data_IF_938861764280
#
_entry.id   IF_938861764280
#
_cell.length_a   1.000
_cell.length_b   1.000
_cell.length_c   1.000
_cell.angle_alpha   90.00
_cell.angle_beta   90.00
_cell.angle_gamma   90.00
#
_symmetry.space_group_name_H-M   'P 1'
#
loop_
_entity.id
_entity.type
_entity.pdbx_description
1 polymer ?
#
# COMPACT_ATOMS: atom_id res chain seq x y z
N UNK A 1 -10.33 -9.42 -12.83
CA UNK A 1 -10.33 -8.77 -12.49
C UNK A 1 -10.37 -7.69 -13.46
N UNK A 2 -11.62 -6.59 -12.72
CA UNK A 2 -11.63 -5.10 -13.91
C UNK A 2 -10.03 -4.50 -13.85
N UNK A 3 -9.68 -4.10 -14.77
CA UNK A 3 -7.50 -3.66 -14.40
C UNK A 3 -7.99 -2.28 -14.17
N UNK A 4 -7.26 -2.04 -12.97
CA UNK A 4 -7.10 -0.34 -12.48
C UNK A 4 -7.13 0.90 -13.25
N UNK A 5 -6.47 0.51 -14.17
CA UNK A 5 -6.28 1.38 -15.71
C UNK A 5 -7.71 1.94 -16.46
N UNK A 6 -8.27 0.51 -16.79
CA UNK A 6 -9.88 0.58 -16.94
C UNK A 6 -10.73 1.71 -16.46
N UNK A 7 -10.87 1.34 -15.48
CA UNK A 7 -11.66 2.14 -14.40
C UNK A 7 -11.23 3.86 -13.98
N UNK A 8 -9.91 3.93 -14.03
CA UNK A 8 -9.12 4.91 -14.04
C UNK A 8 -9.30 5.92 -15.05
N UNK A 9 -9.64 5.63 -16.09
CA UNK A 9 -8.78 6.05 -17.71
C UNK A 9 -7.60 6.32 -17.80
N UNK A 10 -6.54 5.19 -17.34
CA UNK A 10 -5.00 5.46 -17.49
C UNK A 10 -5.01 5.74 -19.17
N UNK A 11 -4.19 6.18 -19.79
CA UNK A 11 -3.51 6.19 -20.94
C UNK A 11 -2.75 5.13 -21.52
N UNK A 12 -1.55 4.54 -22.20
CA UNK A 12 -0.75 3.81 -22.88
C UNK A 12 0.51 4.63 -22.03
N UNK A 13 0.80 5.50 -21.75
CA UNK A 13 1.84 5.70 -21.43
C UNK A 13 2.03 6.03 -19.80
N UNK A 14 0.83 6.14 -19.45
CA UNK A 14 0.57 5.63 -17.75
C UNK A 14 0.23 4.22 -17.77
N UNK A 15 0.10 3.23 -18.22
CA UNK A 15 -0.51 2.14 -18.20
C UNK A 15 1.35 1.03 -18.65
N UNK A 16 2.01 1.88 -19.18
CA UNK A 16 3.36 1.14 -19.65
C UNK A 16 4.52 1.52 -18.21
N UNK A 17 3.95 2.51 -17.64
CA UNK A 17 4.80 3.00 -16.51
C UNK A 17 4.45 2.33 -15.00
N UNK A 18 3.24 1.62 -15.20
CA UNK A 18 2.45 1.48 -13.96
C UNK A 18 3.24 0.34 -12.97
N UNK A 19 3.77 0.78 -11.73
CA UNK A 19 4.34 -0.51 -11.09
C UNK A 19 3.25 -2.02 -10.87
N UNK A 20 2.32 -2.04 -10.47
CA UNK A 20 1.49 -3.12 -10.52
C UNK A 20 0.71 -3.41 -11.79
N UNK A 21 1.92 -3.28 -12.66
CA UNK A 21 1.05 -4.37 -14.05
C UNK A 21 1.96 -5.85 -13.41
N UNK A 22 2.58 -5.78 -12.20
CA UNK A 22 2.89 -6.87 -11.53
C UNK A 22 1.38 -6.87 -10.44
N UNK A 23 1.68 -8.55 -10.92
CA UNK A 23 0.38 -9.15 -9.91
C UNK A 23 0.32 -9.08 -8.24
N UNK A 24 -0.33 -8.68 -7.34
CA UNK A 24 0.27 -8.57 -5.88
C UNK A 24 0.61 -7.23 -5.55
N UNK A 25 1.28 -6.07 -6.02
CA UNK A 25 1.93 -5.51 -5.78
C UNK A 25 0.82 -4.40 -5.25
N UNK A 26 1.19 -3.64 -4.15
CA UNK A 26 0.94 -1.73 -3.55
C UNK A 26 -0.67 -1.51 -4.34
N UNK A 27 -0.34 -0.08 -4.50
CA UNK A 27 -0.84 1.14 -5.10
C UNK A 27 0.22 2.04 -5.21
N UNK A 28 1.03 2.92 -5.81
CA UNK A 28 2.23 3.18 -5.58
C UNK A 28 1.68 4.39 -5.41
N UNK A 29 3.09 5.13 -4.44
CA UNK A 29 2.98 6.44 -3.52
C UNK A 29 2.68 7.37 -4.76
N UNK A 30 3.46 7.30 -6.22
CA UNK A 30 3.97 7.77 -7.19
C UNK A 30 2.66 7.13 -8.28
N UNK A 31 1.15 6.81 -8.08
CA UNK A 31 0.30 6.90 -9.35
C UNK A 31 -0.41 8.31 -8.68
N UNK A 32 -0.92 8.78 -9.95
CA UNK A 32 -1.95 9.76 -10.13
C UNK A 32 -3.31 9.55 -9.25
N UNK A 33 -3.75 8.30 -8.99
CA UNK A 33 -4.92 8.13 -8.50
C UNK A 33 -4.37 7.15 -6.88
N UNK A 34 -3.62 7.39 -6.34
CA UNK A 34 -2.91 6.75 -5.21
C UNK A 34 -2.98 7.93 -4.04
N UNK A 35 -2.66 8.92 -4.25
CA UNK A 35 -3.49 9.98 -3.24
C UNK A 35 -4.35 9.81 -2.27
N UNK A 36 -4.78 10.02 -1.39
CA UNK A 36 -5.70 9.71 -0.35
C UNK A 36 -6.59 11.28 0.52
N UNK A 37 -7.49 11.36 -0.26
CA UNK A 37 -8.23 12.73 0.05
C UNK A 37 -9.42 12.45 1.52
N UNK A 38 -9.15 11.26 2.30
CA UNK A 38 -9.75 11.21 3.59
C UNK A 38 -9.29 12.37 4.81
N UNK A 39 -10.29 12.45 5.46
CA UNK A 39 -9.80 13.68 6.65
C UNK A 39 -8.73 13.16 7.51
N UNK A 40 -8.89 11.78 7.29
CA UNK A 40 -8.07 11.02 8.49
C UNK A 40 -6.62 10.63 8.01
N UNK A 41 -6.24 10.91 6.97
CA UNK A 41 -5.09 10.82 6.30
C UNK A 41 -4.07 12.16 6.82
N UNK A 42 -3.07 11.61 7.43
CA UNK A 42 -1.93 12.74 7.67
C UNK A 42 -1.06 11.72 7.65
N UNK A 43 0.21 12.00 7.11
CA UNK A 43 1.20 11.15 7.40
C UNK A 43 1.85 11.54 8.62
N UNK A 44 2.68 10.00 9.07
CA UNK A 44 3.53 10.11 10.06
C UNK A 44 4.40 10.46 10.07
N UNK A 45 4.95 11.41 11.23
CA UNK A 45 6.37 11.63 11.37
C UNK A 45 6.93 11.10 12.48
N UNK A 46 6.52 10.60 13.86
CA UNK A 46 6.67 9.61 14.97
C UNK A 46 7.45 8.22 14.26
N UNK A 47 8.56 7.85 14.76
CA UNK A 47 9.33 6.85 14.13
C UNK A 47 9.67 5.86 14.74
N UNK A 48 8.56 5.62 15.96
CA UNK A 48 8.39 4.60 16.62
C UNK A 48 7.03 3.73 16.30
N UNK A 49 6.08 4.71 15.55
CA UNK A 49 5.29 4.16 14.48
C UNK A 49 5.11 4.20 13.75
N UNK A 50 6.29 4.52 12.78
CA UNK A 50 6.90 4.16 11.56
C UNK A 50 7.31 3.15 11.25
N UNK A 51 7.60 2.34 12.26
CA UNK A 51 9.19 1.61 12.35
C UNK A 51 8.41 0.54 13.87
N UNK A 52 7.08 0.00 14.18
CA UNK A 52 6.12 -0.95 14.54
C UNK A 52 6.28 -2.48 13.84
N UNK A 53 7.11 -3.26 14.37
CA UNK A 53 7.03 -4.12 14.21
C UNK A 53 5.99 -5.44 14.14
N UNK A 54 5.00 -5.14 14.84
CA UNK A 54 3.86 -5.63 15.38
C UNK A 54 2.46 -5.71 13.91
N UNK A 55 3.30 -4.40 13.37
CA UNK A 55 1.75 -4.36 12.24
C UNK A 55 1.89 -4.59 11.23
N UNK A 56 0.64 -5.37 10.72
CA UNK A 56 0.66 -5.71 9.61
C UNK A 56 0.45 -4.91 8.62
N UNK A 57 1.75 -4.16 7.97
CA UNK A 57 1.81 -3.10 6.83
C UNK A 57 1.37 -3.68 5.81
N UNK A 58 1.42 -4.66 5.22
CA UNK A 58 0.59 -5.14 3.79
C UNK A 58 -0.85 -5.36 4.05
N UNK A 59 -1.28 -5.36 4.97
CA UNK A 59 -2.64 -4.68 4.68
C UNK A 59 -3.45 -3.40 3.91
N UNK A 60 -2.44 -2.82 4.09
CA UNK A 60 -2.22 -1.60 3.08
C UNK A 60 -2.84 -1.74 1.65
N UNK A 61 -3.69 -0.83 1.52
CA UNK A 61 -4.51 -1.27 -0.25
C UNK A 61 -3.49 -0.31 -1.32
N UNK A 62 -2.59 0.84 -0.54
CA UNK A 62 -1.54 1.78 -1.46
C UNK A 62 -0.71 1.57 -0.33
N UNK A 63 0.51 2.15 -0.86
CA UNK A 63 1.90 2.23 -0.55
C UNK A 63 1.85 3.70 0.80
N UNK A 64 1.19 4.98 -0.42
CA UNK A 64 0.62 5.97 0.98
C UNK A 64 0.00 5.64 2.12
N UNK A 65 -0.22 4.21 2.41
CA UNK A 65 -1.11 3.91 3.71
C UNK A 65 0.16 3.13 4.67
N UNK A 66 1.06 3.06 4.08
CA UNK A 66 2.08 2.59 4.89
C UNK A 66 3.19 3.84 5.55
N UNK A 67 2.67 4.92 4.96
CA UNK A 67 3.10 6.41 6.08
C UNK A 67 2.25 7.22 6.93
N UNK A 68 0.61 6.66 6.70
CA UNK A 68 -0.33 7.24 7.11
C UNK A 68 -0.08 6.80 8.50
N UNK A 69 -0.34 8.06 9.39
CA UNK A 69 -0.36 7.82 10.85
C UNK A 69 -2.03 7.23 11.30
N UNK A 70 -2.87 7.33 10.19
CA UNK A 70 -4.06 6.49 10.77
C UNK A 70 -4.51 5.50 10.64
N UNK A 71 -3.42 4.69 9.07
CA UNK A 71 -3.17 3.19 8.98
C UNK A 71 -1.70 2.80 10.17
N UNK A 72 -1.02 3.20 10.66
CA UNK A 72 -0.39 2.81 11.50
C UNK A 72 -0.73 2.70 12.52
N UNK A 73 -1.36 3.35 12.97
CA UNK A 73 -2.49 3.51 14.59
C UNK A 73 -3.67 2.71 14.49
N UNK A 74 -3.91 1.82 13.67
CA UNK A 74 -5.70 1.48 12.94
C UNK A 74 -5.32 0.41 12.57
N UNK A 75 -4.57 -0.25 12.06
CA UNK A 75 -4.50 -0.96 11.14
C UNK A 75 -4.00 -2.21 12.04
N UNK A 76 -4.27 -3.73 10.74
CA UNK A 76 -4.38 -4.87 12.04
C UNK A 76 -2.91 -5.42 12.26
N UNK A 77 -2.45 -6.24 13.46
CA UNK A 77 -1.70 -6.69 13.95
C UNK A 77 -1.40 -8.05 12.93
N UNK A 78 -0.14 -8.31 12.71
CA UNK A 78 0.59 -9.62 12.58
C UNK A 78 0.21 -10.84 12.89
N UNK A 79 -0.07 -10.77 14.05
CA UNK A 79 -0.89 -11.82 14.74
C UNK A 79 -2.02 -12.35 14.72
N UNK A 80 -3.12 -11.64 13.54
CA UNK A 80 -4.28 -11.21 13.17
C UNK A 80 -4.05 -12.32 11.70
N UNK A 81 -2.91 -12.50 11.32
CA UNK A 81 -2.82 -12.68 10.13
C UNK A 81 -2.90 -14.23 9.87
N UNK A 82 -3.96 -14.74 8.92
CA UNK A 82 -4.07 -16.22 8.82
C UNK A 82 -2.76 -17.07 7.59
N UNK A 83 -1.67 -17.51 8.23
CA UNK A 83 -0.90 -17.93 7.49
C UNK A 83 -1.00 -19.01 6.37
N UNK A 84 -2.11 -19.38 6.03
CA UNK A 84 -2.60 -19.57 4.56
C UNK A 84 -2.35 -18.96 3.60
N UNK A 85 -2.72 -17.53 4.07
CA UNK A 85 -3.01 -16.16 2.85
C UNK A 85 -1.89 -15.78 2.81
N UNK A 86 -0.70 -16.56 1.26
CA UNK A 86 0.08 -16.44 0.79
C UNK A 86 0.17 -15.25 -0.01
N UNK A 87 1.12 -14.39 0.21
CA UNK A 87 0.91 -13.15 -1.05
C UNK A 87 1.49 -13.33 -2.15
N UNK A 88 1.54 -12.88 -3.40
CA UNK A 88 2.13 -12.11 -4.66
C UNK A 88 2.53 -10.87 -4.09
N UNK A 89 3.90 -10.81 -4.55
CA UNK A 89 4.70 -9.21 -4.46
C UNK A 89 6.12 -9.27 -3.46
N UNK A 90 6.87 -8.32 -2.93
CA UNK A 90 8.28 -8.82 -2.50
C UNK A 90 7.43 -8.26 -0.76
N UNK A 91 7.62 -9.21 0.18
CA UNK A 91 7.36 -8.47 1.30
C UNK A 91 8.27 -7.97 2.20
N UNK A 92 9.50 -7.06 1.56
CA UNK A 92 9.82 -5.96 2.03
C UNK A 92 10.39 -4.94 1.05
N UNK A 93 10.21 -4.35 0.63
CA UNK A 93 10.84 -3.01 -0.16
C UNK A 93 12.00 -2.33 0.76
N UNK A 94 11.66 -2.59 2.10
CA UNK A 94 12.76 -2.00 3.31
C UNK A 94 13.88 -2.81 3.63
N UNK A 95 14.12 -3.68 3.42
CA UNK A 95 15.06 -4.45 3.43
C UNK A 95 15.61 -4.91 1.72
N UNK A 96 16.80 -4.67 1.48
CA UNK A 96 17.48 -4.24 0.11
C UNK A 96 17.87 -6.47 0.03
#
# INVERSE_FOLDING_TARGET
>A
MAVCWEMRGCDEEMQSRCPHNIPGEPCPAECHYAACSRPTHKVASDISILLNPDLNYDASVKEVCRVCEHFLKNGPDLSTVDPSVRRQGNPNRFLL
#
